data_IF_533736735583
#
_entry.id   IF_533736735583
#
_cell.length_a   1.000
_cell.length_b   1.000
_cell.length_c   1.000
_cell.angle_alpha   90.00
_cell.angle_beta   90.00
_cell.angle_gamma   90.00
#
_symmetry.space_group_name_H-M   'P 1'
#
loop_
_entity.id
_entity.type
_entity.pdbx_description
1 polymer ?
#
# COMPACT_ATOMS: atom_id res chain seq x y z
N UNK A 1 15.34 9.37 18.72
CA UNK A 1 13.86 10.10 19.04
C UNK A 1 12.73 9.79 18.52
N UNK A 2 12.20 8.09 19.00
CA UNK A 2 11.32 7.70 18.68
C UNK A 2 9.94 8.49 18.18
N UNK A 3 9.80 8.78 16.92
CA UNK A 3 7.94 8.99 16.29
C UNK A 3 7.09 8.04 16.83
N UNK A 4 6.64 8.21 18.25
CA UNK A 4 4.78 7.44 18.02
C UNK A 4 4.17 8.26 17.31
N UNK A 5 4.03 7.44 16.43
CA UNK A 5 2.44 7.48 15.17
C UNK A 5 1.29 7.30 16.19
N UNK A 6 0.84 8.56 15.95
CA UNK A 6 -0.86 8.44 17.05
C UNK A 6 -1.29 7.64 16.42
N UNK A 7 -1.91 6.68 17.08
CA UNK A 7 -2.59 5.73 16.64
C UNK A 7 -4.00 6.24 16.36
N UNK A 8 -4.83 6.60 15.52
CA UNK A 8 -5.46 7.01 15.17
C UNK A 8 -6.54 6.32 16.06
N UNK A 9 -7.52 6.84 16.91
CA UNK A 9 -8.74 6.21 17.73
C UNK A 9 -9.52 5.10 16.39
N UNK A 10 -9.65 4.12 16.56
CA UNK A 10 -11.15 3.38 15.62
C UNK A 10 -12.04 3.84 16.01
N UNK A 11 -12.81 4.90 15.14
CA UNK A 11 -13.68 5.11 15.48
C UNK A 11 -14.92 4.59 14.74
N UNK A 12 -15.79 3.96 15.68
CA UNK A 12 -16.75 3.00 14.94
C UNK A 12 -18.35 4.50 14.31
N UNK A 13 -18.80 3.86 13.62
CA UNK A 13 -20.15 4.53 12.76
C UNK A 13 -21.20 4.97 13.56
N UNK A 14 -21.10 4.08 14.98
CA UNK A 14 -22.34 4.23 16.01
C UNK A 14 -21.69 4.22 17.21
N UNK A 15 -22.18 5.24 17.87
CA UNK A 15 -21.12 4.97 19.60
C UNK A 15 -22.00 4.11 20.24
N UNK A 16 -21.43 4.15 21.09
CA UNK A 16 -21.67 2.86 22.52
C UNK A 16 -22.63 3.56 23.18
N UNK A 17 -24.14 3.18 22.92
CA UNK A 17 -25.52 3.44 23.55
C UNK A 17 -25.96 4.46 22.90
N UNK A 18 -25.74 4.89 21.49
CA UNK A 18 -26.77 5.79 20.15
C UNK A 18 -27.61 4.79 19.83
N UNK A 19 -28.84 5.03 19.66
CA UNK A 19 -29.66 3.94 18.64
C UNK A 19 -29.56 4.22 17.10
N UNK A 20 -29.15 2.94 16.61
CA UNK A 20 -28.70 2.84 15.53
C UNK A 20 -29.81 3.97 14.58
N UNK A 21 -31.18 3.44 14.63
CA UNK A 21 -32.26 3.87 13.93
C UNK A 21 -32.53 5.29 14.09
N UNK A 22 -32.15 6.26 14.92
CA UNK A 22 -32.10 7.25 14.85
C UNK A 22 -31.48 8.04 14.07
N UNK A 23 -29.95 7.28 14.53
CA UNK A 23 -28.69 7.90 13.94
C UNK A 23 -28.86 7.75 12.46
N UNK A 24 -29.10 6.54 12.18
CA UNK A 24 -29.68 6.47 9.98
C UNK A 24 -30.49 7.25 9.95
N UNK A 25 -31.38 7.57 10.44
CA UNK A 25 -32.45 8.87 10.29
C UNK A 25 -31.67 10.11 9.75
N UNK A 26 -30.77 10.68 10.90
CA UNK A 26 -30.23 11.74 10.63
C UNK A 26 -29.21 11.87 9.57
N UNK A 27 -28.32 10.41 9.70
CA UNK A 27 -27.56 10.35 8.13
C UNK A 27 -28.53 10.74 7.09
N UNK A 28 -29.58 10.30 6.46
CA UNK A 28 -30.22 10.16 5.38
C UNK A 28 -30.61 11.71 5.14
N UNK A 29 -31.06 12.33 6.12
CA UNK A 29 -31.17 13.90 6.25
C UNK A 29 -29.83 14.61 5.48
N UNK A 30 -28.23 14.24 6.70
CA UNK A 30 -27.23 14.61 6.13
C UNK A 30 -26.99 14.63 4.72
N UNK A 31 -27.54 13.27 4.08
CA UNK A 31 -27.01 12.88 3.02
C UNK A 31 -27.87 13.51 1.90
N UNK A 32 -28.72 13.79 2.08
CA UNK A 32 -29.75 13.83 1.00
C UNK A 32 -29.77 16.13 0.86
N UNK A 33 -29.23 16.38 2.22
CA UNK A 33 -28.99 17.35 1.89
C UNK A 33 -27.50 18.28 1.20
N UNK A 34 -26.30 17.20 2.08
CA UNK A 34 -25.42 17.02 0.96
C UNK A 34 -24.98 16.80 -0.80
N UNK A 35 -25.80 16.13 -0.95
CA UNK A 35 -25.89 15.64 -1.97
C UNK A 35 -26.68 16.88 -3.32
N UNK A 36 -27.75 17.63 -2.76
CA UNK A 36 -28.61 18.56 -3.00
C UNK A 36 -27.56 19.66 -2.79
N UNK A 37 -26.40 19.85 -2.72
CA UNK A 37 -25.59 21.35 -2.44
C UNK A 37 -26.30 22.19 -1.54
N UNK A 38 -27.15 21.75 -0.47
CA UNK A 38 -27.71 22.16 0.52
C UNK A 38 -27.56 22.27 1.75
N UNK A 39 -27.31 23.05 3.19
CA UNK A 39 -26.72 23.04 4.15
C UNK A 39 -26.68 21.76 5.32
N UNK A 40 -26.44 20.96 5.62
CA UNK A 40 -26.96 19.68 6.31
C UNK A 40 -27.08 20.11 7.78
N UNK A 41 -27.78 19.46 8.50
CA UNK A 41 -28.54 19.75 9.82
C UNK A 41 -27.40 19.21 10.60
N UNK A 42 -26.49 18.58 10.45
CA UNK A 42 -25.07 17.88 11.22
C UNK A 42 -24.46 17.67 10.24
N UNK A 43 -22.61 18.12 10.51
CA UNK A 43 -21.76 17.49 10.13
C UNK A 43 -21.43 15.83 9.78
N UNK A 44 -21.13 14.89 8.56
CA UNK A 44 -20.75 14.03 8.49
C UNK A 44 -19.73 13.73 10.14
N UNK A 45 -19.28 12.37 9.80
CA UNK A 45 -17.90 12.19 10.45
C UNK A 45 -16.93 12.60 9.45
N UNK A 46 -15.60 12.90 10.24
CA UNK A 46 -14.58 13.48 8.82
C UNK A 46 -13.93 13.08 8.15
N UNK A 47 -13.83 11.37 8.35
CA UNK A 47 -13.70 10.33 7.43
C UNK A 47 -14.59 10.09 5.94
N UNK A 48 -15.81 10.28 6.53
CA UNK A 48 -17.02 10.09 5.71
C UNK A 48 -16.79 11.86 4.87
N UNK A 49 -17.05 12.94 5.37
CA UNK A 49 -16.96 13.57 4.84
C UNK A 49 -16.12 13.72 3.98
N UNK A 50 -14.65 13.88 4.24
CA UNK A 50 -13.52 13.98 3.32
C UNK A 50 -13.72 13.11 1.79
N UNK A 51 -14.39 11.36 2.33
CA UNK A 51 -14.84 10.61 1.03
C UNK A 51 -15.34 10.93 0.55
N UNK A 52 -17.02 11.95 0.68
CA UNK A 52 -17.69 12.65 0.12
C UNK A 52 -17.18 13.42 -0.88
N UNK A 53 -16.58 14.23 -0.25
CA UNK A 53 -15.70 15.25 -0.94
C UNK A 53 -15.16 15.23 -2.34
N UNK A 54 -14.29 13.72 -2.20
CA UNK A 54 -13.13 13.28 -3.08
C UNK A 54 -13.90 12.70 -4.07
N UNK A 55 -15.37 11.62 -3.55
CA UNK A 55 -16.34 11.14 -4.67
C UNK A 55 -17.40 12.29 -5.41
N UNK A 56 -17.24 13.01 -4.76
CA UNK A 56 -18.11 14.40 -5.53
C UNK A 56 -17.41 14.95 -6.48
N UNK A 57 -16.19 15.06 -6.43
CA UNK A 57 -15.02 16.04 -6.80
C UNK A 57 -14.23 15.22 -8.66
N UNK A 58 -14.76 13.66 -8.10
CA UNK A 58 -14.46 12.61 -9.30
C UNK A 58 -15.53 12.73 -10.10
N UNK A 59 -16.55 12.99 -10.05
CA UNK A 59 -17.91 12.93 -10.44
C UNK A 59 -19.14 11.65 -10.73
N UNK A 60 -18.87 11.51 -9.42
CA UNK A 60 -19.17 9.66 -9.09
C UNK A 60 -20.66 10.14 -8.75
N UNK A 61 -22.01 9.83 -9.36
CA UNK A 61 -23.38 9.83 -8.91
C UNK A 61 -23.83 8.54 -7.81
N UNK A 62 -25.02 9.29 -7.13
CA UNK A 62 -25.53 8.11 -6.59
C UNK A 62 -25.97 7.06 -6.59
N UNK A 63 -26.81 6.77 -7.76
CA UNK A 63 -27.05 5.71 -8.45
C UNK A 63 -26.03 4.80 -9.03
N UNK A 64 -24.35 4.89 -8.89
CA UNK A 64 -22.91 4.63 -9.43
C UNK A 64 -23.27 3.16 -8.67
N UNK A 65 -22.96 2.50 -9.41
CA UNK A 65 -23.20 0.28 -8.85
C UNK A 65 -21.24 -0.06 -9.43
N UNK A 66 -20.82 -0.76 -8.96
CA UNK A 66 -19.43 -1.46 -9.05
C UNK A 66 -20.05 -2.17 -10.80
N UNK A 67 -18.16 -1.78 -11.54
CA UNK A 67 -18.50 -2.16 -12.78
C UNK A 67 -18.27 -3.55 -13.06
N UNK A 68 -18.46 -4.40 -13.87
CA UNK A 68 -18.28 -6.18 -14.24
C UNK A 68 -16.76 -6.44 -13.47
N UNK A 69 -17.31 -7.52 -13.30
CA UNK A 69 -16.25 -8.57 -12.62
C UNK A 69 -15.38 -8.97 -13.24
N UNK A 70 -13.98 -9.05 -13.19
CA UNK A 70 -13.08 -9.41 -13.84
C UNK A 70 -12.98 -11.27 -14.29
N UNK A 71 -12.57 -11.58 -14.88
CA UNK A 71 -12.90 -13.08 -15.56
C UNK A 71 -12.23 -13.83 -14.51
N UNK A 72 -12.24 -15.03 -14.27
CA UNK A 72 -11.80 -15.85 -13.46
C UNK A 72 -10.23 -16.52 -13.64
N UNK A 73 -10.21 -16.14 -14.46
CA UNK A 73 -8.06 -16.71 -14.74
C UNK A 73 -7.67 -14.83 -14.44
N UNK A 74 -7.98 -14.09 -14.55
CA UNK A 74 -7.20 -12.57 -14.67
C UNK A 74 -7.54 -12.69 -12.48
N UNK A 75 -8.78 -12.89 -12.17
CA UNK A 75 -8.92 -12.81 -10.43
C UNK A 75 -7.95 -14.34 -9.94
N UNK A 76 -8.12 -15.26 -10.66
CA UNK A 76 -6.41 -15.96 -9.71
C UNK A 76 -5.11 -15.55 -10.20
N UNK A 77 -4.89 -15.01 -11.06
CA UNK A 77 -3.64 -14.13 -11.16
C UNK A 77 -3.19 -13.21 -10.45
N UNK A 78 -4.76 -12.32 -9.83
CA UNK A 78 -4.45 -11.59 -9.14
C UNK A 78 -4.34 -11.79 -7.19
N UNK A 79 -5.04 -13.21 -7.22
CA UNK A 79 -5.13 -13.77 -5.68
C UNK A 79 -3.21 -14.10 -5.60
N UNK A 80 -2.94 -14.92 -6.55
CA UNK A 80 -1.31 -15.48 -6.50
C UNK A 80 -0.33 -13.92 -6.29
N UNK A 81 -0.56 -12.74 -6.68
CA UNK A 81 -0.04 -11.77 -6.89
C UNK A 81 0.19 -10.63 -5.81
N UNK A 82 -1.14 -11.16 -4.98
CA UNK A 82 -1.70 -9.75 -3.87
C UNK A 82 -0.86 -10.59 -2.73
N UNK A 83 -0.07 -11.47 -2.21
CA UNK A 83 0.67 -11.58 -1.29
C UNK A 83 -0.09 -12.26 0.38
N UNK A 84 -1.62 -12.00 -0.37
CA UNK A 84 -2.56 -12.42 1.03
C UNK A 84 -2.95 -14.21 0.71
N UNK A 85 -2.82 -14.54 0.09
CA UNK A 85 -3.63 -15.78 0.07
C UNK A 85 -3.21 -17.02 0.89
N UNK A 86 -1.59 -16.78 1.82
CA UNK A 86 -1.62 -17.57 2.98
C UNK A 86 -2.31 -16.54 4.54
N UNK A 87 -2.98 -16.09 4.42
CA UNK A 87 -3.70 -15.05 5.02
C UNK A 87 -5.30 -15.29 5.31
N UNK A 88 -5.55 -15.78 4.14
CA UNK A 88 -7.23 -16.10 3.71
C UNK A 88 -8.10 -17.17 5.20
N UNK A 89 -7.10 -18.01 5.57
CA UNK A 89 -7.81 -18.94 6.42
C UNK A 89 -7.79 -18.28 8.23
N UNK A 90 -6.75 -17.41 8.22
CA UNK A 90 -6.50 -16.89 9.30
C UNK A 90 -7.99 -15.74 9.24
N UNK A 91 -7.61 -14.84 8.34
CA UNK A 91 -9.15 -14.12 8.34
C UNK A 91 -10.92 -14.30 8.66
N UNK A 92 -10.43 -15.63 7.99
CA UNK A 92 -11.75 -16.79 8.41
C UNK A 92 -11.95 -16.98 10.01
N UNK A 93 -10.75 -17.78 10.28
CA UNK A 93 -11.10 -17.78 11.66
C UNK A 93 -11.21 -17.08 12.61
N UNK A 94 -10.85 -15.68 12.58
CA UNK A 94 -10.89 -14.31 13.01
C UNK A 94 -11.82 -14.13 13.13
N UNK A 95 -12.85 -14.17 11.99
CA UNK A 95 -13.98 -13.45 11.52
C UNK A 95 -15.08 -14.03 12.06
N UNK A 96 -14.70 -15.58 12.17
CA UNK A 96 -16.05 -16.65 12.27
C UNK A 96 -17.14 -16.48 12.92
N UNK A 97 -16.33 -15.48 14.43
CA UNK A 97 -17.64 -15.30 15.28
C UNK A 97 -18.87 -14.65 14.89
N UNK A 98 -18.30 -13.64 13.61
CA UNK A 98 -19.69 -12.88 13.37
C UNK A 98 -19.87 -13.05 11.98
N UNK A 99 -19.14 -13.71 10.99
CA UNK A 99 -19.72 -14.48 9.79
C UNK A 99 -20.62 -15.55 10.17
N UNK A 100 -20.29 -16.56 11.01
CA UNK A 100 -20.94 -17.79 11.55
C UNK A 100 -22.62 -17.78 11.97
N UNK A 101 -22.23 -16.18 12.47
CA UNK A 101 -24.14 -15.98 12.49
C UNK A 101 -24.41 -15.54 11.74
N UNK A 102 -24.36 -16.07 10.36
CA UNK A 102 -24.78 -16.05 8.79
C UNK A 102 -25.54 -14.74 8.71
N UNK A 103 -25.12 -13.48 9.36
CA UNK A 103 -25.64 -12.27 9.13
C UNK A 103 -24.80 -11.59 8.16
N UNK A 104 -23.53 -11.81 8.12
CA UNK A 104 -22.76 -10.66 7.82
C UNK A 104 -21.36 -11.63 6.26
N UNK A 105 -20.81 -11.18 5.96
CA UNK A 105 -20.24 -12.05 4.96
C UNK A 105 -18.28 -11.27 5.18
N UNK A 106 -17.78 -11.67 5.20
CA UNK A 106 -15.96 -11.41 4.97
C UNK A 106 -15.69 -11.41 3.67
N UNK A 107 -15.19 -9.97 3.86
CA UNK A 107 -14.47 -9.94 1.84
C UNK A 107 -12.80 -9.54 2.09
N UNK A 108 -11.92 -9.83 1.11
CA UNK A 108 -10.46 -9.30 1.28
C UNK A 108 -10.46 -8.61 -0.57
N UNK A 109 -9.81 -7.76 -0.51
CA UNK A 109 -9.47 -7.24 -1.60
C UNK A 109 -8.28 -6.75 -1.57
N UNK A 110 -7.68 -6.34 -3.15
CA UNK A 110 -6.89 -5.64 -3.51
C UNK A 110 -6.65 -4.10 -2.87
N UNK A 111 -5.17 -3.85 -3.64
CA UNK A 111 -4.81 -2.42 -3.16
C UNK A 111 -5.86 -1.38 -4.22
N UNK A 112 -6.36 -1.59 -5.33
CA UNK A 112 -7.31 -1.35 -6.20
C UNK A 112 -8.54 -1.41 -6.05
N UNK A 113 -8.81 -1.82 -4.57
CA UNK A 113 -10.54 -2.02 -3.85
C UNK A 113 -11.35 -3.41 -4.86
N UNK A 114 -10.23 -4.42 -5.66
CA UNK A 114 -10.68 -5.45 -6.25
C UNK A 114 -11.35 -6.55 -5.25
N UNK A 115 -12.71 -6.90 -5.04
CA UNK A 115 -12.63 -7.87 -4.51
C UNK A 115 -11.87 -9.49 -4.90
N UNK A 116 -11.14 -9.91 -3.85
CA UNK A 116 -10.46 -11.03 -4.46
C UNK A 116 -10.73 -12.79 -3.83
N UNK A 117 -11.70 -11.97 -2.45
CA UNK A 117 -12.12 -13.52 -1.87
C UNK A 117 -13.54 -13.04 -1.04
N UNK A 118 -14.50 -13.75 -1.06
CA UNK A 118 -15.55 -13.72 -0.07
C UNK A 118 -16.35 -14.96 0.78
N UNK A 119 -16.43 -14.76 1.63
CA UNK A 119 -16.95 -16.02 2.57
C UNK A 119 -18.12 -15.37 3.61
N UNK A 120 -19.36 -16.34 3.19
CA UNK A 120 -20.25 -15.89 4.23
C UNK A 120 -21.59 -17.03 3.51
N UNK A 121 -22.53 -16.87 4.31
CA UNK A 121 -23.87 -17.67 4.37
C UNK A 121 -24.46 -17.08 2.98
N UNK A 122 -25.04 -18.44 2.71
CA UNK A 122 -25.65 -18.03 0.82
C UNK A 122 -26.35 -17.32 0.97
N UNK A 123 -27.62 -16.98 2.27
CA UNK A 123 -28.60 -15.93 2.24
C UNK A 123 -27.53 -14.72 2.08
N UNK A 124 -26.61 -14.29 2.67
CA UNK A 124 -26.06 -12.68 2.59
C UNK A 124 -25.35 -13.18 1.53
N UNK A 125 -24.76 -13.65 1.00
CA UNK A 125 -24.23 -13.50 -0.50
C UNK A 125 -25.12 -13.27 -1.82
N UNK A 126 -25.90 -14.12 -1.26
CA UNK A 126 -26.80 -13.60 -2.83
C UNK A 126 -27.46 -11.83 -2.32
N UNK A 127 -27.71 -11.45 -1.46
CA UNK A 127 -27.79 -9.95 -0.62
C UNK A 127 -26.64 -9.20 -1.35
N UNK A 128 -25.65 -9.41 -1.47
CA UNK A 128 -24.24 -8.96 -1.84
C UNK A 128 -24.43 -9.17 -3.32
N UNK A 129 -24.37 -10.31 -3.98
CA UNK A 129 -24.44 -10.35 -5.19
C UNK A 129 -25.27 -9.23 -5.96
N UNK A 130 -26.67 -9.33 -5.46
CA UNK A 130 -27.71 -7.78 -6.21
C UNK A 130 -27.03 -6.39 -6.05
N UNK A 131 -26.02 -6.46 -5.25
CA UNK A 131 -25.12 -4.95 -5.41
C UNK A 131 -23.90 -4.97 -6.35
N UNK A 132 -23.87 -6.25 -6.85
CA UNK A 132 -22.66 -6.37 -7.64
C UNK A 132 -20.91 -6.44 -6.41
N UNK A 133 -21.60 -7.31 -5.35
CA UNK A 133 -20.75 -7.15 -4.31
C UNK A 133 -19.66 -8.38 -4.21
N UNK A 134 -19.28 -8.66 -5.58
CA UNK A 134 -19.07 -10.29 -5.99
C UNK A 134 -17.34 -10.43 -6.24
N UNK A 135 -16.74 -11.42 -6.19
CA UNK A 135 -15.11 -11.46 -6.85
C UNK A 135 -14.91 -10.98 -7.73
N UNK A 136 -13.88 -10.48 -8.06
CA UNK A 136 -13.39 -9.98 -8.88
C UNK A 136 -14.28 -8.21 -9.78
N UNK A 137 -14.99 -7.87 -8.81
CA UNK A 137 -15.62 -6.66 -9.00
C UNK A 137 -14.67 -5.51 -8.30
N UNK A 138 -14.75 -4.32 -8.71
CA UNK A 138 -13.89 -3.04 -8.09
C UNK A 138 -14.39 -1.99 -7.00
N UNK A 139 -14.35 -1.57 -5.61
CA UNK A 139 -15.01 -1.21 -4.69
C UNK A 139 -14.29 -0.32 -4.39
N UNK A 140 -13.52 0.36 -5.00
CA UNK A 140 -12.84 1.71 -4.90
C UNK A 140 -13.40 2.72 -4.83
N UNK A 141 -13.20 3.86 -3.84
CA UNK A 141 -14.11 5.03 -3.84
C UNK A 141 -14.45 5.51 -5.28
N UNK A 142 -13.38 5.46 -6.82
CA UNK A 142 -13.77 5.67 -7.76
C UNK A 142 -14.47 4.93 -8.58
N UNK A 143 -14.64 4.00 -8.12
CA UNK A 143 -15.86 2.74 -8.56
C UNK A 143 -17.03 3.06 -8.07
N UNK A 144 -17.63 2.97 -6.92
CA UNK A 144 -18.90 2.52 -6.26
C UNK A 144 -18.82 4.25 -5.41
N UNK A 145 -18.36 4.84 -4.99
CA UNK A 145 -18.13 5.76 -4.06
C UNK A 145 -17.57 5.73 -2.65
N UNK A 146 -18.01 6.47 -1.74
CA UNK A 146 -17.83 5.92 -0.03
C UNK A 146 -18.13 4.76 0.09
N UNK A 147 -17.59 3.66 0.54
CA UNK A 147 -17.53 2.75 1.32
C UNK A 147 -16.43 1.97 1.97
N UNK A 148 -17.22 1.31 2.60
CA UNK A 148 -15.52 1.05 3.84
C UNK A 148 -14.15 0.84 2.90
N UNK A 149 -14.26 -0.24 1.92
CA UNK A 149 -13.30 -0.94 1.55
C UNK A 149 -12.33 0.25 1.02
N UNK A 150 -13.36 0.89 0.16
CA UNK A 150 -12.49 2.07 -0.55
C UNK A 150 -12.12 3.12 0.17
N UNK A 151 -12.34 3.58 1.56
CA UNK A 151 -12.30 4.88 2.29
C UNK A 151 -11.26 3.91 3.00
N UNK A 152 -11.19 3.09 3.47
CA UNK A 152 -9.78 2.23 4.19
C UNK A 152 -8.70 2.30 3.44
N UNK A 153 -8.91 2.27 2.03
CA UNK A 153 -8.03 2.26 1.39
C UNK A 153 -7.40 3.53 1.02
N UNK A 154 -8.01 4.64 0.85
CA UNK A 154 -7.93 6.09 0.62
C UNK A 154 -7.27 6.87 2.09
N UNK A 155 -8.19 6.54 3.02
CA UNK A 155 -7.46 7.03 4.44
C UNK A 155 -6.68 6.23 5.02
N UNK A 156 -5.97 5.30 4.72
CA UNK A 156 -5.12 4.35 4.98
C UNK A 156 -5.21 3.79 6.64
N UNK A 157 -6.67 4.06 6.92
CA UNK A 157 -7.34 3.79 8.44
C UNK A 157 -8.21 2.62 8.60
N UNK A 158 -8.49 2.13 9.99
CA UNK A 158 -9.69 1.00 9.43
C UNK A 158 -10.80 2.54 9.73
N UNK A 159 -11.78 1.82 8.90
CA UNK A 159 -13.42 2.12 8.93
C UNK A 159 -14.33 1.62 8.98
N UNK A 160 -15.59 2.24 9.87
CA UNK A 160 -16.87 1.71 9.07
C UNK A 160 -17.49 2.43 8.73
N UNK A 161 -18.25 2.15 7.78
CA UNK A 161 -19.53 2.81 7.18
C UNK A 161 -20.32 2.45 7.56
N UNK A 162 -21.62 3.41 7.71
CA UNK A 162 -23.07 2.48 8.54
C UNK A 162 -24.20 3.44 7.40
N UNK A 163 -24.99 2.53 7.00
CA UNK A 163 -26.40 3.13 6.50
C UNK A 163 -26.03 4.01 5.34
N UNK A 164 -26.83 5.55 5.30
CA UNK A 164 -26.78 6.81 4.13
C UNK A 164 -24.79 7.30 4.63
N UNK A 165 -23.67 6.97 5.30
CA UNK A 165 -22.93 6.96 5.06
C UNK A 165 -22.04 6.47 3.47
N UNK A 166 -22.39 5.14 2.90
CA UNK A 166 -22.26 5.20 1.99
C UNK A 166 -22.81 6.02 1.14
N UNK A 167 -21.47 6.07 -0.31
CA UNK A 167 -22.27 6.81 -1.02
C UNK A 167 -23.47 6.45 -2.02
N UNK A 168 -23.12 5.30 -2.35
CA UNK A 168 -23.87 4.65 -3.50
C UNK A 168 -25.36 4.21 -2.73
N UNK A 169 -26.87 5.20 -2.86
CA UNK A 169 -28.24 4.91 -2.22
C UNK A 169 -28.51 3.46 -1.90
N UNK A 170 -28.41 2.64 -3.25
CA UNK A 170 -28.45 1.22 -2.75
C UNK A 170 -27.50 0.24 -1.67
N UNK A 171 -26.25 1.22 -1.00
CA UNK A 171 -25.49 0.49 -0.03
C UNK A 171 -26.21 0.69 1.25
N UNK A 172 -26.85 1.78 1.01
CA UNK A 172 -27.72 2.25 2.46
C UNK A 172 -28.08 1.25 3.64
N UNK A 173 -28.85 0.25 2.90
CA UNK A 173 -29.71 -0.73 3.72
C UNK A 173 -27.94 -1.54 4.88
N UNK A 174 -26.80 -1.08 4.43
CA UNK A 174 -25.30 -2.16 4.90
C UNK A 174 -24.79 -1.40 5.74
N UNK A 175 -23.74 -1.86 6.43
CA UNK A 175 -22.95 -1.66 7.31
C UNK A 175 -22.11 -2.00 7.20
N UNK A 176 -20.43 -1.71 6.88
CA UNK A 176 -19.59 -2.09 6.57
C UNK A 176 -17.82 -2.05 7.11
N UNK A 177 -17.71 -3.09 7.89
CA UNK A 177 -15.99 -2.23 8.44
C UNK A 177 -14.97 -3.11 8.23
N UNK A 178 -14.12 -2.22 7.31
CA UNK A 178 -12.92 -2.54 7.08
C UNK A 178 -11.58 -2.25 7.26
N UNK A 179 -10.42 -2.82 7.28
CA UNK A 179 -9.18 -2.64 8.53
C UNK A 179 -8.33 -2.65 6.81
N UNK A 180 -7.10 -1.56 6.54
CA UNK A 180 -6.08 -2.23 5.39
C UNK A 180 -5.12 -3.40 6.07
N UNK A 181 -4.93 -4.22 5.30
CA UNK A 181 -3.69 -4.92 5.60
C UNK A 181 -2.26 -4.25 5.11
N UNK A 182 -1.17 -4.13 6.01
CA UNK A 182 0.15 -3.60 6.10
C UNK A 182 1.05 -4.68 5.65
N UNK A 183 1.95 -4.97 4.79
CA UNK A 183 3.29 -5.36 4.52
C UNK A 183 4.06 -4.27 5.92
N UNK A 184 4.78 -4.51 7.10
CA UNK A 184 5.11 -3.77 7.75
C UNK A 184 6.68 -3.72 7.38
N UNK A 185 7.39 -4.67 6.98
CA UNK A 185 8.84 -4.49 5.72
C UNK A 185 8.69 -3.18 5.13
N UNK A 186 8.09 -3.20 4.41
CA UNK A 186 7.65 -1.59 3.40
C UNK A 186 6.78 -0.80 3.76
N UNK A 187 6.40 -1.05 4.69
CA UNK A 187 4.80 0.05 5.20
C UNK A 187 3.53 0.22 3.99
N UNK A 188 3.78 -0.96 3.01
CA UNK A 188 2.66 -1.04 1.83
C UNK A 188 1.27 -1.68 2.34
N UNK A 189 0.40 -0.81 2.40
CA UNK A 189 -0.93 -1.34 1.97
C UNK A 189 -1.09 -2.84 0.88
N UNK A 190 -1.37 -4.13 1.23
CA UNK A 190 -1.23 -5.11 0.61
C UNK A 190 -3.14 -5.33 0.14
N UNK A 191 -3.86 -4.74 0.67
CA UNK A 191 -5.05 -4.96 0.82
C UNK A 191 -6.22 -4.57 1.91
N UNK A 192 -7.02 -5.11 1.74
CA UNK A 192 -7.82 -4.65 2.75
C UNK A 192 -9.18 -5.98 3.17
N UNK A 193 -9.09 -5.87 4.66
CA UNK A 193 -10.01 -7.08 4.65
C UNK A 193 -11.35 -6.14 5.78
N UNK A 194 -12.52 -6.85 5.18
CA UNK A 194 -13.75 -6.37 5.30
C UNK A 194 -14.96 -7.22 6.16
N UNK A 195 -15.84 -6.88 7.03
CA UNK A 195 -17.06 -7.50 7.26
C UNK A 195 -18.28 -6.48 6.83
N UNK A 196 -18.73 -7.16 6.11
CA UNK A 196 -20.43 -6.66 5.76
C UNK A 196 -21.43 -7.22 5.83
N UNK A 197 -22.38 -6.74 6.29
CA UNK A 197 -23.69 -6.93 6.58
C UNK A 197 -24.78 -5.98 6.56
N UNK A 198 -26.28 -6.60 6.75
CA UNK A 198 -27.42 -5.86 7.15
C UNK A 198 -27.04 -4.53 8.04
N UNK A 199 -27.51 -3.19 7.77
CA UNK A 199 -27.36 -1.43 8.50
C UNK A 199 -27.75 -2.06 10.34
N UNK A 200 -28.93 -3.16 10.34
CA UNK A 200 -29.49 -3.58 11.51
C UNK A 200 -28.05 -4.54 12.43
N UNK A 201 -27.32 -4.88 11.98
CA UNK A 201 -26.21 -5.76 12.57
C UNK A 201 -25.18 -4.79 13.24
N UNK A 202 -25.21 -3.63 12.85
CA UNK A 202 -24.05 -2.52 12.93
C UNK A 202 -23.56 -2.77 14.72
N UNK A 203 -21.98 -2.64 14.68
CA UNK A 203 -21.78 -3.00 16.15
C UNK A 203 -20.55 -2.47 16.32
N UNK A 204 -20.33 -1.34 17.92
CA UNK A 204 -18.84 -0.61 17.72
C UNK A 204 -17.51 -1.67 17.22
N UNK A 205 -17.83 -3.07 18.31
CA UNK A 205 -16.77 -3.80 18.55
C UNK A 205 -16.25 -4.15 16.93
N UNK A 206 -17.19 -4.30 16.12
CA UNK A 206 -16.96 -5.37 14.67
C UNK A 206 -15.71 -4.11 14.33
N UNK A 207 -15.92 -3.06 14.15
CA UNK A 207 -14.80 -2.66 13.37
C UNK A 207 -13.33 -2.65 14.09
N UNK A 208 -13.31 -2.95 15.49
CA UNK A 208 -12.58 -3.25 16.45
C UNK A 208 -11.71 -4.83 16.49
N UNK A 209 -12.77 -5.63 15.82
CA UNK A 209 -12.53 -7.10 15.47
C UNK A 209 -11.65 -7.37 14.36
N UNK A 210 -12.62 -6.27 13.06
CA UNK A 210 -11.73 -6.25 12.17
C UNK A 210 -10.47 -5.90 11.72
N UNK A 211 -10.34 -4.59 12.65
CA UNK A 211 -8.71 -4.15 13.12
C UNK A 211 -7.81 -4.95 13.45
N UNK A 212 -8.68 -5.55 14.63
CA UNK A 212 -7.10 -6.64 15.14
C UNK A 212 -6.88 -7.64 14.64
N UNK A 213 -7.98 -8.36 13.76
CA UNK A 213 -7.68 -9.30 12.76
C UNK A 213 -6.77 -8.85 11.68
N UNK A 214 -7.00 -7.80 10.91
CA UNK A 214 -5.96 -7.38 10.05
C UNK A 214 -4.24 -6.85 10.93
N UNK A 215 -4.40 -6.61 11.73
CA UNK A 215 -3.39 -6.73 12.90
C UNK A 215 -2.65 -8.23 13.17
N UNK A 216 -3.19 -9.15 13.35
CA UNK A 216 -2.81 -10.65 13.50
C UNK A 216 -2.14 -10.59 12.39
N UNK A 217 -2.85 -10.65 10.81
CA UNK A 217 -2.37 -10.92 9.92
C UNK A 217 -0.71 -10.08 9.32
N UNK A 218 -1.03 -8.62 9.88
CA UNK A 218 0.38 -8.44 9.48
C UNK A 218 1.46 -8.83 10.30
N UNK A 219 1.40 -9.60 11.94
CA UNK A 219 2.22 -10.14 12.36
C UNK A 219 2.59 -11.17 11.98
N UNK A 220 1.52 -12.02 11.57
CA UNK A 220 2.12 -13.30 10.70
C UNK A 220 3.00 -13.05 9.72
N UNK A 221 2.84 -12.12 8.55
CA UNK A 221 3.48 -11.82 7.65
C UNK A 221 4.85 -11.42 8.23
N UNK A 222 5.23 -10.63 9.31
CA UNK A 222 6.47 -10.35 9.62
C UNK A 222 7.16 -11.43 10.47
N UNK A 223 6.57 -12.45 11.25
CA UNK A 223 7.27 -13.60 11.38
C UNK A 223 7.36 -14.47 9.87
N UNK A 224 6.49 -14.68 9.37
CA UNK A 224 6.91 -15.59 8.49
C UNK A 224 8.50 -14.84 7.30
N UNK A 225 8.59 -13.76 7.32
CA UNK A 225 9.56 -13.23 6.88
C UNK A 225 11.03 -13.21 8.04
N UNK A 226 10.75 -12.97 9.41
CA UNK A 226 11.80 -13.18 10.11
C UNK A 226 12.30 -15.06 9.84
N UNK A 227 11.53 -15.79 10.10
CA UNK A 227 11.94 -17.46 9.70
C UNK A 227 12.37 -17.37 8.49
N UNK A 228 12.29 -16.98 6.91
CA UNK A 228 12.59 -16.61 5.55
C UNK A 228 13.97 -16.16 5.57
N UNK A 229 14.07 -15.04 6.74
CA UNK A 229 15.47 -14.42 7.23
C UNK A 229 16.81 -15.43 7.93
N UNK A 230 16.06 -16.31 8.85
CA UNK A 230 16.75 -17.02 9.57
C UNK A 230 17.13 -18.30 8.77
N UNK A 231 16.06 -18.58 7.98
CA UNK A 231 16.78 -19.69 7.19
C UNK A 231 17.83 -19.50 6.32
N UNK A 232 17.12 -18.47 5.59
CA UNK A 232 18.43 -17.51 4.94
C UNK A 232 20.07 -17.83 5.14
N UNK A 233 19.98 -17.42 6.66
CA UNK A 233 21.44 -17.17 7.36
C UNK A 233 21.72 -18.97 7.80
N UNK A 234 20.94 -19.59 7.83
CA UNK A 234 21.84 -21.21 8.50
C UNK A 234 22.06 -21.58 6.97
N UNK A 235 21.53 -21.45 5.53
CA UNK A 235 22.23 -21.37 4.60
C UNK A 235 23.24 -20.77 4.36
N UNK A 236 23.17 -19.35 4.49
CA UNK A 236 24.66 -18.21 4.10
C UNK A 236 25.57 -18.83 5.04
N UNK A 237 25.45 -19.85 5.65
CA UNK A 237 26.73 -19.38 7.14
C UNK A 237 27.74 -20.20 6.91
N UNK A 238 27.83 -21.17 6.62
CA UNK A 238 29.15 -22.17 5.76
C UNK A 238 29.67 -21.39 4.98
N UNK A 239 28.57 -20.84 3.93
CA UNK A 239 29.63 -20.29 2.87
C UNK A 239 30.38 -18.95 3.20
N UNK A 240 29.50 -17.96 3.88
CA UNK A 240 29.94 -16.79 4.47
C UNK A 240 31.81 -17.31 5.56
N UNK A 241 31.15 -18.52 6.09
CA UNK A 241 32.75 -18.37 6.67
C UNK A 241 34.23 -19.12 6.15
N UNK A 242 33.77 -19.56 4.61
CA UNK A 242 34.97 -20.05 3.78
C UNK A 242 35.06 -18.85 2.63
N UNK A 243 34.28 -17.58 2.95
CA UNK A 243 34.57 -16.49 2.28
C UNK A 243 36.46 -15.99 2.11
N UNK A 244 36.88 -15.68 1.40
CA UNK A 244 38.75 -15.25 1.44
C UNK A 244 38.10 -13.57 1.60
N UNK A 245 37.10 -12.78 1.80
CA UNK A 245 36.57 -11.53 1.56
C UNK A 245 35.24 -11.15 1.92
N UNK A 246 34.71 -9.52 1.47
CA UNK A 246 33.37 -9.18 1.93
C UNK A 246 32.22 -10.46 1.30
N UNK A 247 31.39 -10.56 2.04
CA UNK A 247 30.02 -11.01 1.31
C UNK A 247 28.85 -10.31 1.98
N UNK A 248 27.66 -10.45 1.75
CA UNK A 248 26.52 -9.87 2.01
C UNK A 248 25.30 -10.96 1.65
N UNK A 249 24.52 -11.42 2.48
CA UNK A 249 23.36 -12.40 2.20
C UNK A 249 22.21 -11.56 2.14
N UNK A 250 21.42 -11.38 1.01
CA UNK A 250 19.80 -11.10 1.04
C UNK A 250 18.99 -11.65 0.77
N UNK A 251 17.43 -11.42 1.09
CA UNK A 251 16.25 -12.15 0.44
C UNK A 251 16.09 -11.55 -0.66
N UNK A 252 15.06 -11.66 -1.73
CA UNK A 252 14.13 -11.15 -3.15
C UNK A 252 14.40 -9.80 -2.41
N UNK A 253 14.31 -9.17 -1.71
CA UNK A 253 13.90 -7.93 -1.40
C UNK A 253 15.03 -6.97 -0.98
N UNK A 254 16.12 -7.20 -0.93
CA UNK A 254 17.45 -6.90 -0.50
C UNK A 254 17.25 -6.58 0.92
N UNK A 255 16.55 -7.66 2.23
CA UNK A 255 16.72 -7.51 3.95
C UNK A 255 17.83 -8.48 3.83
N UNK A 256 18.80 -7.94 4.84
CA UNK A 256 20.12 -8.91 5.09
C UNK A 256 20.08 -10.08 6.47
N UNK A 257 19.77 -11.14 5.36
CA UNK A 257 19.99 -12.00 6.39
C UNK A 257 21.57 -12.44 7.00
N UNK A 258 22.61 -12.02 6.47
CA UNK A 258 23.93 -12.59 6.65
C UNK A 258 24.84 -11.14 6.35
N UNK A 259 25.87 -10.85 6.92
CA UNK A 259 27.26 -10.17 6.88
C UNK A 259 28.24 -10.89 6.79
N UNK A 260 29.34 -10.80 5.86
CA UNK A 260 30.64 -10.85 6.41
C UNK A 260 31.60 -10.33 6.35
N UNK A 261 32.47 -9.68 7.13
CA UNK A 261 33.35 -8.83 7.05
C UNK A 261 33.39 -7.42 6.24
N UNK A 262 31.67 -6.98 6.41
CA UNK A 262 31.20 -5.92 6.04
C UNK A 262 30.76 -5.18 7.44
N UNK A 263 30.71 -3.84 6.77
CA UNK A 263 29.54 -2.68 8.56
C UNK A 263 28.38 -3.48 7.82
N UNK A 264 27.51 -3.78 9.18
CA UNK A 264 26.08 -4.26 8.98
C UNK A 264 25.20 -3.37 8.73
N UNK A 265 24.42 -3.57 7.85
CA UNK A 265 23.32 -3.50 7.60
C UNK A 265 22.18 -3.88 7.33
N UNK A 266 21.06 -3.60 7.19
CA UNK A 266 19.42 -4.52 7.01
C UNK A 266 18.89 -4.32 6.15
N UNK A 267 19.37 -3.50 5.17
CA UNK A 267 18.78 -3.46 3.45
C UNK A 267 19.64 -2.95 2.97
N UNK A 268 19.91 -3.76 1.67
CA UNK A 268 20.16 -2.99 0.25
C UNK A 268 19.17 -3.09 -0.95
N UNK A 269 19.45 -1.86 -2.06
CA UNK A 269 18.85 -2.03 -2.71
C UNK A 269 18.96 -3.10 -3.84
N UNK A 270 17.82 -3.91 -4.28
CA UNK A 270 18.40 -4.56 -5.57
C UNK A 270 17.51 -4.10 -6.57
N UNK A 271 18.20 -4.14 -7.96
CA UNK A 271 16.82 -3.66 -9.34
C UNK A 271 15.86 -4.63 -8.79
N UNK A 272 14.39 -4.38 -10.07
CA UNK A 272 13.56 -4.90 -9.85
C UNK A 272 13.49 -6.21 -10.32
N UNK A 273 14.65 -6.91 -11.06
CA UNK A 273 14.69 -8.33 -11.54
C UNK A 273 16.98 -8.64 -11.39
N UNK A 274 16.62 -9.69 -10.85
CA UNK A 274 18.32 -9.63 -10.48
C UNK A 274 18.45 -11.04 -11.29
N UNK A 275 19.12 -11.12 -12.71
CA UNK A 275 18.75 -11.88 -14.01
C UNK A 275 20.60 -11.75 -14.28
N UNK A 276 21.70 -11.48 -14.00
CA UNK A 276 22.63 -11.45 -13.67
C UNK A 276 23.68 -11.83 -12.67
N UNK A 277 24.83 -12.31 -13.29
CA UNK A 277 26.06 -12.54 -12.52
C UNK A 277 27.10 -11.31 -11.90
N UNK A 278 26.68 -10.13 -12.43
CA UNK A 278 27.18 -9.00 -11.79
C UNK A 278 26.34 -8.13 -11.56
N UNK A 279 26.12 -6.90 -10.50
CA UNK A 279 25.18 -6.09 -10.10
C UNK A 279 25.93 -5.01 -9.42
N UNK A 280 25.83 -3.80 -9.91
CA UNK A 280 25.69 -2.58 -9.19
C UNK A 280 25.09 -2.89 -8.41
N UNK A 281 25.44 -2.06 -6.78
CA UNK A 281 25.22 -1.56 -5.81
C UNK A 281 25.43 -0.04 -5.03
N UNK A 282 24.39 0.89 -5.04
CA UNK A 282 24.88 2.02 -4.33
C UNK A 282 25.95 1.91 -3.09
N UNK A 283 25.28 1.07 -2.23
CA UNK A 283 25.69 0.84 -0.97
C UNK A 283 27.19 -0.09 -1.13
N UNK A 284 27.71 -0.88 -1.83
CA UNK A 284 28.27 -2.06 -2.04
C UNK A 284 29.33 -1.64 -3.27
N UNK A 285 28.99 -0.88 -4.09
CA UNK A 285 29.49 -1.13 -5.60
C UNK A 285 29.32 -2.14 -6.74
N UNK A 286 30.27 -2.84 -7.38
CA UNK A 286 29.76 -3.92 -8.14
C UNK A 286 30.16 -4.80 -7.21
N UNK A 287 29.21 -5.90 -7.84
CA UNK A 287 28.76 -7.24 -7.16
C UNK A 287 28.96 -8.81 -7.75
N UNK A 288 29.25 -9.39 -7.36
CA UNK A 288 29.04 -10.43 -8.12
C UNK A 288 27.79 -11.27 -7.14
N UNK A 289 27.37 -11.75 -7.95
CA UNK A 289 25.61 -12.40 -7.54
C UNK A 289 25.79 -13.67 -7.49
N UNK A 290 25.44 -14.82 -6.76
CA UNK A 290 25.07 -15.87 -6.07
C UNK A 290 24.11 -16.42 -5.78
N UNK A 291 23.72 -17.45 -6.54
CA UNK A 291 21.49 -17.02 -6.64
C UNK A 291 21.54 -18.53 -5.20
N UNK A 292 20.95 -17.96 -3.67
CA UNK A 292 21.36 -19.30 -3.14
C UNK A 292 19.21 -19.16 -2.31
N UNK A 293 18.93 -20.64 -2.34
CA UNK A 293 17.33 -20.74 -1.71
C UNK A 293 17.03 -19.48 -0.91
N UNK A 294 16.26 -18.88 -1.43
CA UNK A 294 15.47 -17.88 -0.63
C UNK A 294 16.19 -16.11 -1.05
N UNK A 295 16.88 -16.31 -2.01
CA UNK A 295 18.15 -15.10 -1.81
C UNK A 295 19.55 -15.07 -2.65
N UNK A 296 19.91 -14.18 -1.88
CA UNK A 296 21.21 -13.87 -2.89
C UNK A 296 22.94 -13.62 -2.10
N UNK A 297 23.42 -14.41 -2.38
CA UNK A 297 25.04 -14.21 -1.87
C UNK A 297 25.39 -12.99 -2.94
N UNK A 298 25.83 -11.46 -2.45
CA UNK A 298 26.33 -10.39 -3.09
C UNK A 298 27.86 -10.43 -2.32
N UNK A 299 28.80 -10.36 -3.38
CA UNK A 299 30.21 -10.42 -3.15
C UNK A 299 31.08 -9.56 -3.62
N UNK A 300 30.93 -7.75 -3.30
CA UNK A 300 31.51 -6.97 -3.67
C UNK A 300 33.16 -7.16 -4.19
N UNK A 301 33.21 -6.75 -5.41
CA UNK A 301 34.19 -7.26 -6.35
C UNK A 301 35.65 -5.77 -5.63
N UNK A 302 36.54 -6.23 -5.54
CA UNK A 302 37.89 -5.65 -4.57
C UNK A 302 38.48 -4.97 -5.52
N UNK A 303 38.43 -4.32 -6.74
CA UNK A 303 38.95 -3.25 -7.32
C UNK A 303 38.22 -2.13 -7.59
N UNK A 304 38.54 -1.07 -6.36
CA UNK A 304 38.34 0.10 -6.71
C UNK A 304 38.39 1.17 -5.43
N UNK A 305 38.76 2.21 -4.91
CA UNK A 305 38.52 2.98 -3.74
C UNK A 305 37.25 3.68 -3.57
N UNK A 306 36.60 3.34 -2.59
CA UNK A 306 35.29 3.41 -2.44
C UNK A 306 34.62 5.45 -2.42
N UNK A 307 35.61 6.05 -3.20
CA UNK A 307 35.57 7.35 -2.46
C UNK A 307 34.83 7.91 -3.96
N UNK A 308 34.10 7.25 -4.64
CA UNK A 308 33.15 8.13 -5.94
C UNK A 308 31.38 8.35 -5.04
N UNK A 309 31.81 9.54 -5.10
CA UNK A 309 30.35 9.89 -5.27
C UNK A 309 29.18 9.58 -5.91
N UNK A 310 28.00 8.79 -5.78
CA UNK A 310 27.08 8.23 -6.72
C UNK A 310 26.56 9.36 -7.92
N UNK A 311 26.81 9.00 -9.16
CA UNK A 311 26.17 10.60 -9.90
C UNK A 311 24.53 9.94 -10.03
N UNK A 312 23.99 10.91 -10.41
CA UNK A 312 22.44 10.46 -10.87
C UNK A 312 22.30 11.77 -11.98
N UNK A 313 22.07 10.57 -13.22
CA UNK A 313 22.10 11.45 -14.55
C UNK A 313 20.31 11.50 -14.85
N UNK A 314 19.86 12.63 -14.72
CA UNK A 314 18.09 12.39 -15.68
C UNK A 314 18.65 12.75 -16.92
N UNK A 315 17.99 12.10 -17.79
CA UNK A 315 17.99 12.28 -19.04
C UNK A 315 16.46 12.24 -19.84
N UNK A 316 15.86 14.18 -19.71
CA UNK A 316 14.47 14.32 -20.09
C UNK A 316 14.45 14.91 -21.21
N UNK A 317 15.61 14.50 -22.34
CA UNK A 317 15.65 15.18 -23.81
C UNK A 317 14.12 15.11 -24.66
N UNK A 318 13.69 16.17 -25.16
CA UNK A 318 12.72 15.62 -25.72
C UNK A 318 13.20 14.66 -27.19
N UNK A 319 11.71 13.95 -26.97
CA UNK A 319 11.82 13.01 -28.13
C UNK A 319 12.38 11.60 -27.81
N UNK A 320 13.06 11.68 -26.48
CA UNK A 320 13.29 9.89 -25.95
C UNK A 320 12.47 9.95 -24.48
N UNK A 321 12.53 8.75 -24.40
CA UNK A 321 11.85 8.06 -23.21
C UNK A 321 12.91 8.18 -21.96
N UNK A 322 11.74 9.39 -21.10
CA UNK A 322 12.25 9.25 -19.92
C UNK A 322 13.39 8.39 -19.43
N UNK A 323 14.87 9.04 -18.58
CA UNK A 323 15.31 7.68 -17.89
C UNK A 323 16.35 8.51 -16.74
N UNK A 324 16.04 7.82 -15.50
CA UNK A 324 17.38 7.81 -14.77
C UNK A 324 18.84 6.80 -14.76
N UNK A 325 19.72 7.50 -15.20
CA UNK A 325 20.89 6.72 -15.03
C UNK A 325 21.98 6.81 -13.32
N UNK A 326 22.16 5.48 -12.53
CA UNK A 326 22.94 6.14 -11.44
C UNK A 326 24.36 5.39 -11.74
N UNK A 327 25.19 6.02 -11.63
CA UNK A 327 26.88 5.31 -11.98
C UNK A 327 27.30 5.96 -10.69
N UNK A 328 28.25 4.93 -10.54
CA UNK A 328 29.08 4.67 -9.46
C UNK A 328 30.72 5.14 -9.75
N UNK A 329 31.26 4.52 -9.16
CA UNK A 329 32.69 4.61 -9.39
C UNK A 329 33.52 2.92 -10.67
N UNK A 330 32.25 1.85 -10.42
CA UNK A 330 32.91 0.69 -10.95
C UNK A 330 31.47 0.26 -11.02
N UNK A 331 30.65 1.02 -11.87
CA UNK A 331 29.40 0.65 -12.78
C UNK A 331 27.90 1.70 -12.54
N UNK A 332 27.31 1.30 -13.86
CA UNK A 332 25.93 2.03 -14.14
C UNK A 332 24.88 1.25 -14.08
N UNK A 333 23.60 1.63 -13.38
CA UNK A 333 21.79 1.15 -14.25
C UNK A 333 21.65 2.38 -14.57
N UNK A 334 20.36 1.67 -15.78
CA UNK A 334 19.49 2.84 -16.12
C UNK A 334 18.05 2.08 -16.06
N UNK A 335 17.14 2.85 -15.70
CA UNK A 335 15.85 2.85 -15.00
C UNK A 335 14.90 3.90 -16.39
N UNK A 336 13.91 3.19 -17.25
CA UNK A 336 12.84 4.12 -17.91
C UNK A 336 11.73 4.68 -16.73
N UNK A 337 11.66 5.84 -16.93
CA UNK A 337 11.12 6.64 -15.96
C UNK A 337 9.36 6.95 -16.71
N UNK A 338 8.67 6.89 -15.43
CA UNK A 338 7.33 7.28 -16.17
C UNK A 338 7.34 8.97 -16.79
N UNK A 339 6.20 9.45 -17.60
CA UNK A 339 6.37 11.03 -17.78
C UNK A 339 6.15 11.76 -16.02
N UNK A 340 5.42 10.92 -14.92
CA UNK A 340 5.06 11.52 -13.95
C UNK A 340 6.34 11.41 -12.94
N UNK A 341 7.16 10.28 -13.07
CA UNK A 341 8.52 9.86 -12.23
C UNK A 341 9.34 10.66 -12.97
N UNK A 342 9.61 11.22 -13.98
CA UNK A 342 10.60 12.09 -14.25
C UNK A 342 10.42 13.70 -14.24
N UNK A 343 9.09 14.19 -14.11
CA UNK A 343 8.50 15.38 -13.52
C UNK A 343 9.19 15.56 -11.87
N UNK A 344 8.67 13.93 -11.15
CA UNK A 344 9.32 14.06 -9.40
C UNK A 344 10.35 14.37 -9.56
N UNK A 345 11.28 13.48 -9.89
CA UNK A 345 12.43 13.28 -10.02
C UNK A 345 13.66 15.15 -10.41
N UNK A 346 12.83 15.83 -11.67
CA UNK A 346 13.63 16.89 -11.87
C UNK A 346 12.93 18.03 -10.73
N UNK A 347 12.36 17.48 -10.31
CA UNK A 347 12.18 18.90 -8.78
C UNK A 347 12.57 18.90 -7.98
N UNK A 348 12.68 17.35 -7.61
CA UNK A 348 13.86 17.02 -6.18
C UNK A 348 14.81 17.39 -6.74
N UNK A 349 16.00 17.71 -8.02
CA UNK A 349 17.07 17.70 -8.54
C UNK A 349 17.39 19.23 -8.37
N UNK A 350 16.75 19.98 -7.68
CA UNK A 350 17.33 21.45 -7.48
C UNK A 350 17.55 20.96 -5.94
N UNK A 351 17.68 20.31 -5.12
CA UNK A 351 18.17 20.01 -3.97
C UNK A 351 17.95 20.88 -2.53
N UNK A 352 16.48 21.27 -2.55
CA UNK A 352 15.71 22.24 -1.96
C UNK A 352 15.18 21.41 -1.00
N UNK A 353 14.55 20.16 -0.55
CA UNK A 353 13.93 20.02 -0.40
C UNK A 353 12.49 19.83 -0.46
N UNK A 354 11.71 18.88 -0.37
CA UNK A 354 9.83 19.75 -0.98
C UNK A 354 9.17 18.80 -0.09
N UNK A 355 8.23 19.13 0.67
CA UNK A 355 7.32 18.70 1.22
C UNK A 355 6.13 17.86 0.57
N UNK A 356 5.24 16.57 0.59
CA UNK A 356 4.39 16.43 -0.03
C UNK A 356 3.59 17.01 -0.64
N UNK A 357 2.85 17.86 -0.19
CA UNK A 357 1.74 19.53 -0.17
C UNK A 357 2.74 20.56 -1.27
N UNK A 358 3.96 20.85 -1.66
CA UNK A 358 4.75 21.05 -2.10
C UNK A 358 4.95 20.60 -4.02
N UNK A 359 5.54 19.24 -3.70
CA UNK A 359 5.12 18.66 -4.81
C UNK A 359 3.46 18.04 -5.14
N UNK A 360 2.76 18.31 -4.60
CA UNK A 360 1.42 18.65 -5.10
C UNK A 360 1.18 19.24 -5.84
N UNK A 361 1.32 20.31 -5.26
CA UNK A 361 0.96 21.62 -6.05
C UNK A 361 1.78 22.00 -7.06
N UNK A 362 3.44 21.20 -7.17
CA UNK A 362 3.70 21.61 -8.37
C UNK A 362 4.04 20.57 -9.24
N UNK A 363 3.19 19.47 -8.72
CA UNK A 363 3.19 18.28 -9.93
C UNK A 363 1.34 18.62 -10.75
N UNK A 364 0.64 18.99 -9.62
CA UNK A 364 -1.08 18.50 -10.11
C UNK A 364 -1.63 19.99 -9.69
N UNK A 365 -1.05 21.17 -9.20
CA UNK A 365 -1.54 22.52 -9.39
C UNK A 365 -2.03 22.46 -7.97
N UNK A 366 -2.53 21.17 -7.26
CA UNK A 366 -3.68 21.04 -6.34
C UNK A 366 -2.68 20.30 -5.12
N UNK A 367 -2.26 21.00 -3.60
CA UNK A 367 -1.62 20.90 -2.58
C UNK A 367 -2.37 19.82 -1.61
N UNK A 368 -3.60 19.30 -2.15
CA UNK A 368 -4.47 18.19 -1.39
C UNK A 368 -4.24 17.00 -1.97
N UNK A 369 -3.29 16.97 -3.19
CA UNK A 369 -3.14 15.45 -3.78
C UNK A 369 -1.41 15.09 -2.78
N UNK A 370 -1.45 15.03 -1.77
CA UNK A 370 -0.64 14.50 -0.78
C UNK A 370 -0.44 12.84 -1.18
N UNK A 371 -1.69 12.43 -0.97
CA UNK A 371 -2.00 11.21 -1.17
C UNK A 371 -1.43 10.08 -2.62
N UNK A 372 -1.51 10.78 -3.36
CA UNK A 372 -0.99 10.30 -4.80
C UNK A 372 0.28 10.62 -4.77
N UNK A 373 1.32 11.96 -4.43
CA UNK A 373 2.82 12.43 -4.52
C UNK A 373 3.44 10.74 -3.55
N UNK A 374 2.83 10.99 -2.05
CA UNK A 374 3.20 9.75 -1.30
C UNK A 374 3.25 8.36 -2.51
N UNK A 375 2.15 8.04 -3.11
CA UNK A 375 2.25 6.67 -3.83
C UNK A 375 3.54 6.69 -4.83
N UNK A 376 3.63 8.11 -5.38
CA UNK A 376 4.42 7.91 -6.34
C UNK A 376 5.60 8.16 -5.95
N UNK A 377 6.03 8.92 -4.81
CA UNK A 377 7.41 8.57 -4.32
C UNK A 377 7.60 7.23 -3.97
N UNK A 378 7.30 6.50 -3.63
CA UNK A 378 7.07 5.08 -2.73
C UNK A 378 7.28 4.24 -3.92
N UNK A 379 6.92 5.04 -5.15
CA UNK A 379 7.30 3.79 -6.02
C UNK A 379 8.33 4.26 -7.03
N UNK A 380 9.27 5.50 -6.98
CA UNK A 380 10.24 6.27 -7.29
C UNK A 380 11.65 5.26 -6.18
N UNK A 381 10.59 5.24 -5.04
CA UNK A 381 11.92 4.61 -3.92
C UNK A 381 12.14 3.19 -3.95
N UNK A 382 11.61 2.62 -4.55
CA UNK A 382 11.91 1.15 -5.14
C UNK A 382 12.47 1.02 -6.26
N UNK A 383 12.73 1.95 -7.06
CA UNK A 383 13.78 2.01 -8.12
C UNK A 383 15.16 2.80 -7.68
N UNK A 384 14.96 3.94 -6.62
CA UNK A 384 16.12 4.77 -6.24
C UNK A 384 16.26 4.81 -4.88
N UNK A 385 16.01 3.43 -4.09
CA UNK A 385 16.18 3.32 -2.89
C UNK A 385 17.43 3.86 -2.24
N UNK A 386 17.42 4.56 -0.83
CA UNK A 386 18.50 5.10 -0.51
C UNK A 386 19.04 6.50 -1.09
N UNK A 387 18.80 6.77 -2.81
CA UNK A 387 18.64 7.84 -3.03
C UNK A 387 17.76 9.05 -2.75
N UNK A 388 17.18 9.11 -2.41
CA UNK A 388 15.82 9.89 -2.06
C UNK A 388 15.35 10.18 -0.89
N UNK A 389 15.50 10.95 -0.13
CA UNK A 389 15.55 11.02 1.15
C UNK A 389 13.67 11.05 1.92
N UNK A 390 13.80 11.14 3.11
CA UNK A 390 12.11 10.50 3.01
C UNK A 390 11.34 11.91 3.71
N UNK A 391 12.00 13.19 4.15
CA UNK A 391 11.30 14.47 4.44
C UNK A 391 12.14 15.35 5.27
N UNK A 392 12.27 16.43 4.26
CA UNK A 392 12.01 17.01 3.17
C UNK A 392 12.15 15.76 2.00
N UNK A 393 11.79 15.62 1.09
CA UNK A 393 11.81 14.79 -0.33
C UNK A 393 12.80 15.72 -1.21
N UNK A 394 13.87 14.89 -1.20
CA UNK A 394 15.10 15.26 -2.44
C UNK A 394 16.05 14.22 -2.31
N UNK A 395 17.23 14.24 -3.46
CA UNK A 395 18.15 13.52 -3.08
C UNK A 395 18.80 13.07 -2.32
N UNK A 396 19.82 12.05 -1.82
CA UNK A 396 20.22 12.01 -0.96
C UNK A 396 21.68 12.61 -0.62
N UNK A 397 22.14 13.13 0.79
CA UNK A 397 23.33 14.51 0.39
C UNK A 397 24.74 13.60 -0.57
N UNK A 398 24.61 12.62 -0.55
CA UNK A 398 26.08 11.79 -1.39
C UNK A 398 25.43 11.37 -2.93
N UNK A 399 24.48 11.98 -3.36
CA UNK A 399 24.31 11.89 -4.74
C UNK A 399 24.66 13.38 -5.21
N UNK A 400 25.43 13.46 -6.40
CA UNK A 400 25.75 14.22 -7.63
C UNK A 400 24.74 14.65 -8.90
N UNK A 401 23.48 14.94 -8.76
CA UNK A 401 22.38 15.37 -9.10
C UNK A 401 22.54 15.96 -10.64
N UNK A 402 22.44 15.35 -12.06
CA UNK A 402 22.73 16.51 -13.32
C UNK A 402 21.86 15.97 -14.29
N UNK A 403 21.23 16.78 -14.60
CA UNK A 403 19.53 16.84 -15.74
C UNK A 403 20.38 17.22 -16.95
N UNK A 404 19.75 16.11 -17.80
CA UNK A 404 20.06 16.56 -19.50
C UNK A 404 18.71 16.67 -19.80
N UNK A 405 18.72 18.23 -20.44
CA UNK A 405 17.35 18.87 -20.98
C UNK A 405 17.15 18.69 -22.65
#
# INVERSE_FOLDING_TARGET
MQNRGVAHAVEPAVAHGEDPRTYARLLAEVYDATMAGERPPARPREVIGDSWERVIAAGLRPDSGAGPAIHAAALSRLRRESGLTGLIDDFAAGLAPITDAGSSIMVVSDTEGRLLWRSGSTRVLREADRLGFVEGAAWSENDVGTNAIGTALASRAPVQTFSAEHFARNQHPWTCSAAPIRDRRTGRVLGVVDVSGPASTVHPTTLALVAAVAGLAEASLREAHLAGLDQLRTVAAPLLARLAGPGLVVDSHGWVAAVGQLAPCTRVTLPGTVDSAHLWLPELGQCTVEPLPGGWLLRPVADEPRDGATRVTLDLRAGRTPAVTVAGATGEWRHQLTPRHAQILELLADGRGHTAAQVAQSIFGDPARVVTVRAEISRLRRVLSGLIAAQPYRFADAAVVETLR
#
